data_IF_552323072307
#
_entry.id   IF_552323072307
#
_cell.length_a   1.000
_cell.length_b   1.000
_cell.length_c   1.000
_cell.angle_alpha   90.00
_cell.angle_beta   90.00
_cell.angle_gamma   90.00
#
_symmetry.space_group_name_H-M   'P 1'
#
loop_
_entity.id
_entity.type
_entity.pdbx_description
1 polymer ?
#
# COMPACT_ATOMS: atom_id res chain seq x y z
N UNK A 1 -1.60 22.26 3.77
CA UNK A 1 -3.51 22.65 3.06
C UNK A 1 -3.94 22.66 3.33
N UNK A 2 -5.13 22.90 3.09
CA UNK A 2 -6.76 23.34 3.69
C UNK A 2 -7.02 22.35 4.47
N UNK A 3 -8.14 21.90 5.27
CA UNK A 3 -8.51 20.19 5.71
C UNK A 3 -9.43 20.01 4.70
N UNK A 4 -10.50 20.61 3.80
CA UNK A 4 -11.66 19.95 3.05
C UNK A 4 -10.24 19.40 1.75
N UNK A 5 -9.52 19.86 1.48
CA UNK A 5 -8.28 19.56 0.16
C UNK A 5 -7.62 18.21 0.68
N UNK A 6 -7.22 18.04 1.93
CA UNK A 6 -6.59 16.86 2.93
C UNK A 6 -7.68 15.67 2.54
N UNK A 7 -9.17 16.11 2.87
CA UNK A 7 -10.56 15.01 2.84
C UNK A 7 -10.54 14.24 1.77
N UNK A 8 -10.33 14.93 0.41
CA UNK A 8 -10.34 14.81 -0.95
C UNK A 8 -9.43 13.81 -0.97
N UNK A 9 -8.13 14.54 -1.23
CA UNK A 9 -6.96 13.44 -1.25
C UNK A 9 -7.30 12.28 -0.25
N UNK A 10 -7.63 12.00 0.72
CA UNK A 10 -7.78 11.05 1.54
C UNK A 10 -9.04 10.01 1.02
N UNK A 11 -9.70 10.71 0.42
CA UNK A 11 -10.92 9.48 -0.12
C UNK A 11 -10.27 9.29 -1.68
N UNK A 12 -9.40 9.86 -2.14
CA UNK A 12 -9.39 9.56 -3.71
C UNK A 12 -8.39 8.29 -3.67
N UNK A 13 -7.29 8.40 -2.55
CA UNK A 13 -6.53 7.10 -1.99
C UNK A 13 -7.28 6.15 -1.61
N UNK A 14 -8.12 6.15 -0.70
CA UNK A 14 -9.31 5.18 0.18
C UNK A 14 -10.16 4.62 -1.25
N UNK A 15 -10.71 5.42 -2.37
CA UNK A 15 -11.01 4.61 -3.64
C UNK A 15 -10.26 4.34 -4.47
N UNK A 16 -9.11 4.47 -4.64
CA UNK A 16 -8.28 3.77 -5.71
C UNK A 16 -7.91 2.54 -4.38
N UNK A 17 -7.76 2.21 -3.73
CA UNK A 17 -7.35 1.18 -2.48
C UNK A 17 -8.98 0.19 -2.75
N UNK A 18 -10.26 0.58 -2.72
CA UNK A 18 -11.49 0.24 -2.74
C UNK A 18 -11.41 -0.44 -4.46
N UNK A 19 -11.27 0.32 -5.54
CA UNK A 19 -10.25 -0.93 -6.53
C UNK A 19 -9.75 -1.59 -6.86
N UNK A 20 -8.36 -1.56 -6.06
CA UNK A 20 -7.55 -2.49 -6.49
C UNK A 20 -8.00 -3.85 -5.55
N UNK A 21 -8.69 -3.87 -4.35
CA UNK A 21 -9.18 -4.29 -3.61
C UNK A 21 -10.30 -5.59 -4.65
N UNK A 22 -10.77 -4.79 -5.07
CA UNK A 22 -11.83 -5.59 -5.84
C UNK A 22 -11.23 -5.96 -7.44
N UNK A 23 -10.02 -5.15 -7.73
CA UNK A 23 -9.41 -6.03 -9.15
C UNK A 23 -8.70 -7.32 -8.54
N UNK A 24 -8.15 -7.05 -7.05
CA UNK A 24 -7.45 -8.49 -6.61
C UNK A 24 -8.38 -9.67 -6.40
N UNK A 25 -9.93 -9.41 -5.44
CA UNK A 25 -10.31 -9.84 -5.49
C UNK A 25 -11.48 -11.01 -6.78
N UNK A 26 -11.41 -10.36 -7.68
CA UNK A 26 -11.57 -10.59 -9.44
C UNK A 26 -10.35 -11.74 -9.38
N UNK A 27 -9.30 -11.06 -9.49
CA UNK A 27 -7.88 -12.41 -10.21
C UNK A 27 -7.62 -13.51 -8.81
N UNK A 28 -7.67 -12.95 -7.52
CA UNK A 28 -7.96 -14.07 -6.65
C UNK A 28 -9.02 -15.33 -7.03
N UNK A 29 -10.25 -15.31 -7.49
CA UNK A 29 -11.05 -15.65 -7.73
C UNK A 29 -11.17 -16.80 -8.95
N UNK A 30 -10.27 -15.86 -10.04
CA UNK A 30 -9.85 -16.93 -11.15
C UNK A 30 -8.68 -17.62 -11.16
N UNK A 31 -7.61 -17.37 -10.18
CA UNK A 31 -6.73 -18.32 -9.88
C UNK A 31 -6.99 -19.64 -9.21
N UNK A 32 -8.19 -19.27 -7.71
CA UNK A 32 -8.28 -20.42 -7.27
C UNK A 32 -10.01 -21.30 -7.80
N UNK A 33 -10.00 -20.84 -9.09
CA UNK A 33 -10.86 -21.57 -10.14
C UNK A 33 -10.26 -22.35 -10.98
N UNK A 34 -8.82 -21.88 -11.49
CA UNK A 34 -7.84 -22.77 -11.84
C UNK A 34 -6.98 -23.45 -11.17
N UNK A 35 -6.64 -23.50 -9.93
CA UNK A 35 -6.00 -24.53 -8.58
C UNK A 35 -6.36 -24.07 -7.58
N UNK A 36 -7.26 -24.57 -6.78
CA UNK A 36 -7.98 -24.73 -5.74
C UNK A 36 -7.10 -24.19 -4.81
N UNK A 37 -5.66 -25.07 -4.57
CA UNK A 37 -4.87 -25.31 -3.62
C UNK A 37 -3.78 -24.09 -3.50
N UNK A 38 -4.20 -22.95 -4.50
CA UNK A 38 -2.27 -22.52 -4.61
C UNK A 38 -2.51 -21.91 -3.22
N UNK A 39 -1.16 -21.79 -2.72
CA UNK A 39 -0.84 -21.43 -1.10
C UNK A 39 -0.85 -19.92 -1.36
N UNK A 40 -1.22 -19.07 -0.27
CA UNK A 40 -1.56 -17.89 0.22
C UNK A 40 -0.43 -17.47 1.32
N UNK A 41 0.51 -16.36 0.88
CA UNK A 41 1.26 -16.14 1.45
C UNK A 41 0.59 -15.08 2.37
N UNK A 42 0.64 -15.14 3.79
CA UNK A 42 0.30 -13.85 4.74
C UNK A 42 -1.13 -14.20 5.19
N UNK A 43 -1.80 -15.48 4.87
CA UNK A 43 -3.02 -14.91 5.24
C UNK A 43 -3.47 -14.93 6.77
N UNK A 44 -2.27 -15.01 7.96
CA UNK A 44 -2.36 -14.61 9.47
C UNK A 44 -2.28 -13.23 9.26
N UNK A 45 -1.14 -12.25 8.84
CA UNK A 45 -1.04 -10.75 9.09
C UNK A 45 -1.62 -10.15 8.04
N UNK A 46 -2.87 -11.13 6.85
CA UNK A 46 -3.61 -10.09 5.87
C UNK A 46 -4.56 -9.15 6.51
N UNK A 47 -5.05 -9.43 7.89
CA UNK A 47 -6.31 -9.04 8.69
C UNK A 47 -5.55 -7.66 9.61
N UNK A 48 -4.76 -7.84 9.90
CA UNK A 48 -3.73 -6.46 10.62
C UNK A 48 -2.98 -6.01 9.87
N UNK A 49 -2.69 -6.35 8.27
CA UNK A 49 -2.84 -4.97 6.96
C UNK A 49 -3.90 -4.17 6.83
N UNK A 50 -5.11 -5.30 6.55
CA UNK A 50 -6.42 -4.49 6.12
C UNK A 50 -6.52 -3.06 7.03
N UNK A 51 -6.09 -3.98 8.64
CA UNK A 51 -6.68 -2.75 9.35
C UNK A 51 -5.47 -1.07 9.28
N UNK A 52 -4.70 -1.06 9.29
CA UNK A 52 -3.44 -0.51 9.30
C UNK A 52 -3.63 0.54 7.79
N UNK A 53 -3.89 -0.12 6.95
CA UNK A 53 -4.41 0.43 5.71
C UNK A 53 -5.63 1.61 6.26
N UNK A 54 -6.66 0.66 7.04
CA UNK A 54 -7.94 1.66 7.22
C UNK A 54 -7.06 2.74 8.10
N UNK A 55 -6.18 2.69 8.96
CA UNK A 55 -5.66 3.42 9.84
C UNK A 55 -4.89 4.82 9.44
N UNK A 56 -4.13 4.62 8.11
CA UNK A 56 -4.01 5.32 7.25
C UNK A 56 -4.58 6.57 6.65
N UNK A 57 -6.14 6.02 6.39
CA UNK A 57 -7.25 6.99 6.02
C UNK A 57 -8.00 7.84 7.70
N UNK A 58 -7.75 7.29 8.39
CA UNK A 58 -8.79 7.56 9.51
C UNK A 58 -7.95 8.74 10.90
N UNK A 59 -6.63 7.73 10.95
CA UNK A 59 -5.40 8.61 11.91
C UNK A 59 -5.36 10.02 11.75
N UNK A 60 -4.71 9.69 10.20
CA UNK A 60 -4.23 11.67 9.68
C UNK A 60 -4.97 12.48 9.81
N UNK A 61 -6.08 11.94 9.04
CA UNK A 61 -7.54 12.49 9.19
C UNK A 61 -7.66 13.00 10.60
N UNK A 62 -7.55 12.95 11.38
CA UNK A 62 -8.20 12.69 12.96
C UNK A 62 -6.97 13.84 13.65
N UNK A 63 -5.57 13.35 13.36
CA UNK A 63 -4.62 14.17 13.80
C UNK A 63 -4.40 15.34 12.87
N UNK A 64 -4.70 15.94 11.73
CA UNK A 64 -4.94 16.95 10.60
C UNK A 64 -6.16 17.84 11.40
N UNK A 65 -7.14 16.96 12.29
CA UNK A 65 -8.64 18.21 12.49
C UNK A 65 -8.06 18.41 13.90
N UNK A 66 -7.12 17.80 14.72
CA UNK A 66 -6.88 18.77 15.77
C UNK A 66 -5.93 19.78 15.77
N UNK A 67 -4.86 19.16 14.60
CA UNK A 67 -3.88 20.56 14.49
C UNK A 67 -4.68 22.00 13.50
N UNK A 68 -4.35 22.81 13.84
CA UNK A 68 -4.68 24.16 13.77
C UNK A 68 -3.70 24.74 13.26
N UNK A 69 -2.50 23.95 13.16
CA UNK A 69 -1.84 25.26 12.10
C UNK A 69 -1.20 24.12 10.48
N UNK A 70 -1.15 24.51 9.30
CA UNK A 70 -0.77 23.65 8.38
C UNK A 70 0.70 23.52 8.33
N UNK A 71 1.19 22.20 8.18
CA UNK A 71 2.49 21.51 7.93
C UNK A 71 3.52 23.13 7.20
N UNK A 72 4.81 22.89 7.34
CA UNK A 72 5.91 23.59 6.77
C UNK A 72 5.70 23.46 5.59
N UNK A 73 5.95 24.34 4.12
CA UNK A 73 6.29 24.36 2.99
C UNK A 73 7.19 23.27 2.79
N UNK A 74 8.63 22.88 3.31
CA UNK A 74 9.04 21.78 2.72
C UNK A 74 8.92 20.44 3.07
N UNK A 75 8.11 20.24 4.06
CA UNK A 75 7.82 18.96 4.97
C UNK A 75 6.15 18.66 3.86
N UNK A 76 5.53 19.46 3.32
CA UNK A 76 4.33 19.05 2.61
C UNK A 76 5.07 18.70 1.29
N UNK A 77 5.73 19.43 0.58
CA UNK A 77 6.48 18.81 -0.49
C UNK A 77 7.31 17.41 -0.70
N UNK A 78 8.36 17.28 0.75
CA UNK A 78 8.50 15.85 0.47
C UNK A 78 7.08 14.62 0.63
N UNK A 79 6.52 14.94 1.20
CA UNK A 79 5.05 14.21 1.71
C UNK A 79 4.73 13.91 0.11
N UNK A 80 3.92 15.14 -0.62
CA UNK A 80 4.12 15.28 -2.40
C UNK A 80 4.72 14.19 -2.93
N UNK A 81 6.05 14.41 -2.92
CA UNK A 81 7.37 13.35 -3.34
C UNK A 81 7.25 12.42 -2.90
N UNK A 82 7.09 12.38 -1.83
CA UNK A 82 7.21 10.51 -0.97
C UNK A 82 5.57 10.11 -1.86
N UNK A 83 4.80 10.58 -2.03
CA UNK A 83 3.03 10.32 -2.53
C UNK A 83 2.94 9.95 -3.71
N UNK A 84 3.31 10.91 -4.48
CA UNK A 84 3.42 10.59 -6.46
C UNK A 84 4.84 9.68 -6.82
N UNK A 85 5.64 9.46 -5.71
CA UNK A 85 7.10 7.79 -6.34
C UNK A 85 5.94 6.96 -5.60
N UNK A 86 5.38 6.42 -4.97
CA UNK A 86 4.49 5.81 -4.35
C UNK A 86 3.72 5.20 -5.55
N UNK A 87 2.85 6.24 -6.06
CA UNK A 87 1.80 6.05 -7.12
C UNK A 87 2.50 5.85 -8.19
N UNK A 88 3.49 5.77 -8.64
CA UNK A 88 4.34 6.01 -10.18
C UNK A 88 4.88 4.07 -9.78
N UNK A 89 5.17 3.82 -8.72
CA UNK A 89 6.11 2.62 -8.71
C UNK A 89 4.77 1.63 -8.38
N UNK A 90 3.27 1.47 -7.66
CA UNK A 90 2.56 0.95 -8.10
C UNK A 90 1.94 0.68 -9.40
N UNK A 91 1.71 1.87 -9.68
CA UNK A 91 1.33 1.74 -11.32
C UNK A 91 2.17 0.75 -12.24
N UNK A 92 3.40 1.09 -12.12
CA UNK A 92 4.47 -0.04 -12.58
C UNK A 92 4.05 -1.52 -12.06
N UNK A 93 4.22 -2.03 -11.05
CA UNK A 93 3.82 -2.49 -10.19
C UNK A 93 2.53 -3.36 -10.75
N UNK A 94 1.26 -3.00 -11.06
CA UNK A 94 0.07 -3.42 -11.38
C UNK A 94 0.25 -3.79 -13.09
N UNK A 95 1.25 -2.64 -13.49
CA UNK A 95 1.31 -2.91 -15.23
C UNK A 95 2.21 -4.21 -15.82
N UNK A 96 3.11 -4.30 -14.82
CA UNK A 96 4.02 -5.73 -14.64
C UNK A 96 3.70 -7.47 -14.40
N UNK A 97 2.83 -7.19 -13.38
CA UNK A 97 2.02 -8.01 -12.73
C UNK A 97 0.31 -8.36 -13.21
N UNK A 98 -0.07 -7.40 -13.91
CA UNK A 98 -1.44 -7.36 -14.28
C UNK A 98 -2.42 -8.82 -13.94
N UNK A 99 -2.98 -9.69 -14.37
CA UNK A 99 -3.73 -10.83 -13.82
C UNK A 99 -3.56 -11.96 -12.92
N UNK A 100 -1.95 -11.29 -12.66
CA UNK A 100 -1.49 -12.28 -11.09
C UNK A 100 -1.27 -11.15 -9.93
N UNK A 101 -1.56 -10.27 -10.37
CA UNK A 101 -1.58 -9.02 -9.17
C UNK A 101 -2.50 -9.74 -8.13
N UNK A 102 -2.43 -9.76 -6.90
CA UNK A 102 -3.74 -10.19 -5.76
C UNK A 102 -3.10 -9.60 -4.50
N UNK A 103 -3.79 -9.12 -3.76
CA UNK A 103 -3.78 -8.38 -2.49
C UNK A 103 -3.21 -9.34 -1.64
N UNK A 104 -3.86 -10.64 -1.59
CA UNK A 104 -3.37 -11.71 -0.48
C UNK A 104 -1.80 -12.43 -0.92
N UNK A 105 -1.86 -12.13 -2.03
CA UNK A 105 -0.12 -12.68 -2.61
C UNK A 105 -0.45 -14.29 -2.82
N UNK A 106 -1.32 -14.69 -3.00
CA UNK A 106 -1.52 -16.09 -4.13
C UNK A 106 -0.86 -16.08 -5.04
N UNK A 107 0.01 -17.44 -4.61
CA UNK A 107 1.00 -17.70 -5.96
C UNK A 107 0.84 -19.17 -6.35
N UNK A 108 0.06 -18.98 -7.81
CA UNK A 108 -0.08 -19.67 -8.46
C UNK A 108 1.02 -20.40 -8.69
N UNK A 109 1.13 -22.20 -9.21
CA UNK A 109 2.72 -22.60 -9.45
C UNK A 109 2.84 -22.58 -10.45
N UNK A 110 2.06 -21.86 -11.38
CA UNK A 110 2.41 -21.52 -13.27
C UNK A 110 2.86 -20.30 -12.88
N UNK A 111 3.04 -19.37 -12.19
CA UNK A 111 3.35 -17.80 -11.74
C UNK A 111 4.91 -17.90 -12.42
N UNK A 112 4.85 -17.54 -13.73
CA UNK A 112 5.76 -16.85 -14.24
C UNK A 112 6.97 -15.75 -13.37
N UNK A 113 7.77 -16.16 -12.95
CA UNK A 113 8.74 -14.66 -12.45
C UNK A 113 8.90 -13.46 -13.31
N UNK A 114 8.50 -12.94 -12.68
CA UNK A 114 8.36 -11.63 -13.46
C UNK A 114 9.43 -10.35 -13.19
N UNK A 115 10.28 -10.32 -13.89
CA UNK A 115 11.50 -10.09 -13.99
C UNK A 115 11.73 -8.68 -15.09
N UNK A 116 10.07 -7.92 -15.20
CA UNK A 116 10.36 -6.54 -15.92
C UNK A 116 10.02 -5.45 -14.70
N UNK A 117 10.23 -4.41 -15.52
CA UNK A 117 10.12 -3.10 -14.55
C UNK A 117 10.70 -2.82 -13.38
N UNK A 118 10.16 -2.83 -12.49
CA UNK A 118 10.33 -2.68 -10.90
C UNK A 118 10.85 -3.49 -9.96
N UNK A 119 10.52 -4.80 -10.79
CA UNK A 119 11.19 -5.95 -10.55
C UNK A 119 12.72 -6.31 -10.64
N UNK A 120 12.97 -5.60 -11.46
CA UNK A 120 14.64 -5.84 -11.73
C UNK A 120 15.40 -5.34 -10.78
N UNK A 121 14.72 -4.13 -10.17
CA UNK A 121 15.51 -3.48 -9.03
C UNK A 121 15.27 -3.64 -7.65
N UNK A 122 14.12 -4.11 -7.45
CA UNK A 122 13.16 -4.39 -6.16
C UNK A 122 12.68 -5.65 -5.66
N UNK A 123 13.18 -6.68 -5.13
CA UNK A 123 12.06 -7.98 -4.85
C UNK A 123 10.89 -7.41 -4.73
N UNK A 124 10.07 -6.96 -3.81
CA UNK A 124 9.40 -6.59 -2.97
C UNK A 124 8.60 -4.92 -3.39
N UNK A 125 8.60 -4.51 -4.89
CA UNK A 125 8.24 -2.63 -5.25
C UNK A 125 6.83 -2.38 -4.59
N UNK A 126 6.52 -3.56 -4.47
CA UNK A 126 4.76 -3.15 -3.96
C UNK A 126 4.75 -2.67 -2.82
N UNK A 127 5.96 -3.03 -1.70
CA UNK A 127 6.34 -2.79 -0.29
C UNK A 127 6.60 -1.45 0.00
N UNK A 128 7.65 -1.51 -1.15
CA UNK A 128 8.20 0.07 -1.34
C UNK A 128 7.15 1.06 -1.32
N UNK A 129 6.17 1.00 -2.57
CA UNK A 129 5.25 1.89 -2.99
C UNK A 129 4.07 1.98 -1.13
N UNK A 130 4.01 1.02 -0.90
CA UNK A 130 3.28 1.03 0.75
C UNK A 130 4.15 1.93 1.26
N UNK A 131 5.16 2.05 2.03
CA UNK A 131 6.16 2.54 2.94
C UNK A 131 6.21 3.85 2.30
N UNK A 132 6.51 4.19 1.30
CA UNK A 132 6.40 5.91 0.87
C UNK A 132 5.08 6.54 0.97
N UNK A 133 3.66 5.71 0.59
CA UNK A 133 2.58 5.69 1.13
C UNK A 133 2.15 6.31 2.45
N UNK A 134 2.15 5.57 3.40
CA UNK A 134 2.37 5.71 4.66
C UNK A 134 3.17 6.60 5.34
N UNK A 135 4.34 7.21 4.29
CA UNK A 135 5.06 8.15 5.04
C UNK A 135 4.71 9.42 4.33
N UNK A 136 4.14 9.82 2.93
CA UNK A 136 4.02 10.98 2.08
C UNK A 136 2.16 11.36 2.64
N UNK A 137 1.45 10.59 2.34
CA UNK A 137 -0.03 10.93 2.73
C UNK A 137 -0.04 11.23 4.30
N UNK A 138 0.78 10.97 5.52
CA UNK A 138 0.15 11.82 6.63
C UNK A 138 1.15 13.32 6.67
N UNK A 139 2.52 12.95 6.09
CA UNK A 139 2.88 14.19 5.73
C UNK A 139 2.71 15.20 5.00
N UNK A 140 1.57 15.31 3.80
CA UNK A 140 1.19 16.27 3.18
C UNK A 140 -0.16 17.06 4.11
N UNK A 141 -0.53 16.48 5.41
CA UNK A 141 -1.38 16.38 6.11
C UNK A 141 -0.90 17.62 7.48
N UNK A 142 0.70 17.30 7.80
CA UNK A 142 1.22 16.69 8.80
C UNK A 142 1.15 16.51 9.85
N UNK A 143 0.51 15.41 9.63
CA UNK A 143 0.05 14.24 10.73
C UNK A 143 1.41 13.48 11.05
N UNK A 144 2.33 14.04 11.97
CA UNK A 144 3.88 13.19 11.82
C UNK A 144 3.91 12.08 12.88
N UNK A 145 2.60 12.24 13.67
CA UNK A 145 2.31 11.14 14.47
C UNK A 145 1.81 10.15 14.19
N UNK A 146 1.00 10.02 12.82
CA UNK A 146 0.38 9.07 12.13
C UNK A 146 1.31 8.67 11.07
N UNK A 147 2.36 9.29 10.40
CA UNK A 147 3.35 8.54 9.25
C UNK A 147 3.89 7.97 10.20
N UNK A 148 4.86 7.98 11.36
CA UNK A 148 5.55 7.38 12.36
C UNK A 148 5.11 6.39 13.17
N UNK A 149 3.69 6.21 13.61
CA UNK A 149 3.43 4.71 14.15
C UNK A 149 2.86 3.92 12.73
N UNK A 150 2.32 4.53 12.23
CA UNK A 150 1.57 3.63 10.95
C UNK A 150 2.90 3.33 10.58
N UNK A 151 3.72 3.99 9.93
CA UNK A 151 4.78 3.60 9.07
C UNK A 151 5.83 2.96 9.80
N UNK A 152 5.83 2.79 11.06
CA UNK A 152 6.68 1.58 11.78
C UNK A 152 5.77 0.49 12.01
N UNK A 153 4.39 0.60 12.39
CA UNK A 153 3.37 -0.30 12.24
C UNK A 153 3.50 -1.26 10.98
N UNK A 154 3.27 -0.75 10.28
CA UNK A 154 3.30 -1.25 8.47
C UNK A 154 4.76 -1.74 7.73
N UNK A 155 5.53 -1.01 8.23
CA UNK A 155 6.98 -1.70 7.87
C UNK A 155 7.43 -2.57 9.15
N UNK A 156 7.26 -3.33 9.86
CA UNK A 156 7.01 -4.61 11.03
C UNK A 156 5.97 -5.21 10.17
N UNK A 157 4.37 -5.05 9.89
CA UNK A 157 3.91 -6.21 9.67
C UNK A 157 4.22 -7.08 8.22
N UNK A 158 5.02 -6.02 7.06
CA UNK A 158 5.83 -6.24 5.68
C UNK A 158 7.07 -6.77 5.65
N UNK A 159 7.70 -6.82 7.02
CA UNK A 159 8.92 -8.07 7.39
C UNK A 159 8.54 -8.93 8.07
N UNK A 160 7.33 -9.00 8.07
CA UNK A 160 6.96 -10.82 8.86
C UNK A 160 6.33 -11.46 7.11
N UNK A 161 5.59 -10.47 6.33
CA UNK A 161 5.21 -11.20 5.42
C UNK A 161 6.20 -11.26 3.97
N UNK A 162 7.19 -10.90 4.22
CA UNK A 162 8.55 -11.09 3.50
C UNK A 162 8.99 -12.54 3.75
N UNK A 163 8.83 -12.39 4.83
CA UNK A 163 9.89 -14.10 5.42
C UNK A 163 8.93 -15.17 5.42
N UNK A 164 7.19 -14.83 5.51
CA UNK A 164 6.39 -15.81 5.16
C UNK A 164 6.54 -16.40 3.46
N UNK A 165 6.68 -15.18 2.72
CA UNK A 165 6.51 -14.99 1.12
C UNK A 165 7.97 -15.74 0.80
N UNK A 166 8.70 -15.54 1.17
CA UNK A 166 10.52 -16.22 0.92
C UNK A 166 10.55 -17.34 1.58
N UNK A 167 9.84 -17.72 2.48
CA UNK A 167 9.44 -19.50 2.59
C UNK A 167 8.66 -20.33 2.08
N UNK A 168 7.88 -19.92 0.71
CA UNK A 168 6.51 -20.63 0.38
C UNK A 168 7.89 -21.28 -1.49
#
# INVERSE_FOLDING_TARGET
MRAGRYAILLFVFGAQRGIELLYSARNERMILRRQPGAPQAGRSVFGWIALINLGLFTVPALERALRRRPPPRPVAALGWLATLSAIALRLSVLLSLRGSWTVRAVVPSDLRVVDRGPYRLIRHPNYVALALEFLGVPLIGGAYLSALGLGVANSALLRRRIIEEDAL
#
